data_IF_197220080580
#
_entry.id   IF_197220080580
#
_cell.length_a   1.000
_cell.length_b   1.000
_cell.length_c   1.000
_cell.angle_alpha   90.00
_cell.angle_beta   90.00
_cell.angle_gamma   90.00
#
_symmetry.space_group_name_H-M   'P 1'
#
loop_
_entity.id
_entity.type
_entity.pdbx_description
1 polymer ?
#
# COMPACT_ATOMS: atom_id res chain seq x y z
N UNK A 1 14.45 -8.92 -17.25
CA UNK A 1 15.09 -7.99 -16.53
C UNK A 1 16.00 -8.43 -15.34
N UNK A 2 17.64 -8.03 -15.08
CA UNK A 2 18.34 -8.69 -14.53
C UNK A 2 17.68 -8.12 -12.97
N UNK A 3 17.67 -9.02 -12.27
CA UNK A 3 17.40 -9.00 -10.55
C UNK A 3 18.48 -8.59 -9.80
N UNK A 4 19.26 -7.61 -8.96
CA UNK A 4 20.40 -7.37 -8.28
C UNK A 4 19.76 -7.39 -7.14
N UNK A 5 21.05 -8.31 -6.29
CA UNK A 5 20.80 -8.79 -5.00
C UNK A 5 21.02 -7.50 -4.22
N UNK A 6 19.41 -7.15 -3.60
CA UNK A 6 20.12 -5.89 -2.89
C UNK A 6 19.63 -6.11 -1.49
N UNK A 7 20.63 -5.57 -0.48
CA UNK A 7 20.84 -5.51 0.85
C UNK A 7 20.92 -4.83 1.61
N UNK A 8 20.36 -3.52 1.04
CA UNK A 8 20.42 -1.71 1.89
C UNK A 8 19.63 -2.40 3.42
N UNK A 9 20.16 -1.40 4.10
CA UNK A 9 18.74 -1.50 5.53
C UNK A 9 17.83 -0.63 5.40
N UNK A 10 17.91 0.31 4.68
CA UNK A 10 16.41 1.05 4.65
C UNK A 10 16.68 2.30 3.73
N UNK A 11 16.35 2.89 2.68
CA UNK A 11 14.64 1.98 2.24
C UNK A 11 15.81 0.44 1.73
N UNK A 12 14.40 -0.55 1.62
CA UNK A 12 14.93 -1.67 1.28
C UNK A 12 14.42 -2.84 0.58
N UNK A 13 14.53 -3.81 0.04
CA UNK A 13 13.86 -4.49 -0.89
C UNK A 13 12.34 -4.75 -0.62
N UNK A 14 11.58 -4.40 -1.88
CA UNK A 14 10.39 -4.71 -1.80
C UNK A 14 9.82 -6.28 -2.54
N UNK A 15 8.71 -6.97 -2.38
CA UNK A 15 8.31 -8.03 -3.13
C UNK A 15 8.10 -7.74 -4.47
N UNK A 16 8.18 -9.05 -5.40
CA UNK A 16 8.04 -8.67 -6.73
C UNK A 16 6.82 -8.55 -7.61
N UNK A 17 6.08 -9.30 -6.64
CA UNK A 17 4.58 -9.64 -7.28
C UNK A 17 3.61 -7.74 -6.98
N UNK A 18 4.29 -7.14 -6.13
CA UNK A 18 3.93 -5.87 -5.34
C UNK A 18 4.42 -4.89 -6.15
N UNK A 19 5.51 -4.78 -6.39
CA UNK A 19 5.90 -3.97 -7.82
C UNK A 19 5.49 -3.92 -9.04
N UNK A 20 5.50 -5.40 -9.47
CA UNK A 20 4.62 -5.36 -10.85
C UNK A 20 2.67 -5.22 -10.43
N UNK A 21 2.69 -5.48 -9.49
CA UNK A 21 0.86 -4.79 -9.40
C UNK A 21 1.26 -3.76 -9.46
N UNK A 22 2.19 -2.73 -8.56
CA UNK A 22 1.74 -1.06 -8.92
C UNK A 22 2.03 -0.91 -9.82
N UNK A 23 3.09 -1.00 -11.03
CA UNK A 23 3.48 -1.05 -12.15
C UNK A 23 1.92 -1.25 -13.57
N UNK A 24 1.40 -2.07 -13.02
CA UNK A 24 0.12 -2.31 -13.98
C UNK A 24 -1.10 -1.12 -13.83
N UNK A 25 -1.36 -0.98 -12.43
CA UNK A 25 -2.39 0.07 -11.82
C UNK A 25 -1.81 1.50 -12.04
N UNK A 26 -0.45 1.49 -12.03
CA UNK A 26 0.10 2.96 -11.88
C UNK A 26 -0.56 4.28 -12.39
N UNK A 27 -1.05 4.39 -13.66
CA UNK A 27 -1.54 4.95 -14.97
C UNK A 27 -3.29 4.80 -14.54
N UNK A 28 -4.11 3.49 -13.55
CA UNK A 28 -5.60 3.68 -13.32
C UNK A 28 -5.39 3.00 -12.35
N UNK A 29 -5.79 3.05 -10.90
CA UNK A 29 -6.21 2.11 -10.13
C UNK A 29 -7.59 1.70 -10.04
N UNK A 30 -7.35 0.57 -10.08
CA UNK A 30 -8.64 -0.03 -9.91
C UNK A 30 -9.77 0.44 -10.82
N UNK A 31 -9.52 0.53 -12.42
CA UNK A 31 -10.35 0.87 -13.74
C UNK A 31 -10.64 2.86 -13.34
N UNK A 32 -9.83 3.62 -12.29
CA UNK A 32 -10.54 4.52 -11.99
C UNK A 32 -10.58 5.95 -12.72
N UNK A 33 -9.64 5.22 -13.78
CA UNK A 33 -9.23 6.07 -15.18
C UNK A 33 -8.00 7.33 -14.50
N UNK A 34 -7.97 6.96 -12.89
CA UNK A 34 -7.03 7.58 -12.38
C UNK A 34 -6.08 7.23 -11.91
N UNK A 35 -4.71 7.96 -11.50
CA UNK A 35 -3.51 6.79 -10.70
C UNK A 35 -3.62 6.92 -9.09
N UNK A 36 -3.10 6.37 -8.50
CA UNK A 36 -3.70 5.94 -6.80
C UNK A 36 -2.88 7.60 -6.50
N UNK A 37 -2.01 8.16 -6.93
CA UNK A 37 -1.54 9.74 -6.76
C UNK A 37 -2.21 10.42 -6.68
N UNK A 38 -3.55 10.92 -7.70
CA UNK A 38 -4.16 11.77 -7.90
C UNK A 38 -5.26 11.76 -7.49
N UNK A 39 -5.93 10.71 -6.61
CA UNK A 39 -6.77 10.13 -6.06
C UNK A 39 -7.26 11.01 -4.79
N UNK A 40 -8.24 11.72 -4.36
CA UNK A 40 -8.50 12.46 -3.30
C UNK A 40 -8.10 11.63 -2.10
N UNK A 41 -7.47 12.46 -1.05
CA UNK A 41 -7.64 10.87 0.40
C UNK A 41 -9.45 11.09 0.97
N UNK A 42 -9.66 11.87 0.40
CA UNK A 42 -11.35 11.59 1.17
C UNK A 42 -12.58 11.07 0.34
N UNK A 43 -11.78 10.27 -0.96
CA UNK A 43 -12.21 9.26 -2.08
C UNK A 43 -12.74 8.29 -1.46
N UNK A 44 -13.86 7.65 -1.48
CA UNK A 44 -14.31 6.23 -1.03
C UNK A 44 -13.23 5.47 -1.98
N UNK A 45 -12.73 5.77 -2.71
CA UNK A 45 -11.35 4.84 -3.28
C UNK A 45 -10.41 4.94 -2.93
N UNK A 46 -9.92 6.12 -1.92
CA UNK A 46 -8.78 6.13 -1.08
C UNK A 46 -8.95 5.34 0.20
N UNK A 47 -10.24 5.58 0.54
CA UNK A 47 -10.51 5.34 1.87
C UNK A 47 -10.71 3.85 2.05
N UNK A 48 -11.27 3.04 1.30
CA UNK A 48 -10.66 1.47 0.82
C UNK A 48 -9.29 1.33 0.83
N UNK A 49 -8.69 1.45 0.34
CA UNK A 49 -6.88 1.52 0.60
C UNK A 49 -6.95 1.70 2.41
N UNK A 50 -7.40 2.55 2.61
CA UNK A 50 -6.88 2.94 4.24
C UNK A 50 -7.47 2.03 5.02
N UNK A 51 -8.90 1.42 4.82
CA UNK A 51 -9.49 0.43 5.33
C UNK A 51 -8.53 -1.26 5.58
N UNK A 52 -8.63 -1.60 4.13
CA UNK A 52 -7.56 -2.31 3.77
C UNK A 52 -6.62 -2.70 4.70
N UNK A 53 -5.84 -1.68 4.37
CA UNK A 53 -4.02 -1.81 5.57
C UNK A 53 -4.52 -1.72 6.59
N UNK A 54 -4.94 -0.73 7.13
CA UNK A 54 -5.35 -1.18 8.37
C UNK A 54 -6.03 -2.66 9.16
N UNK A 55 -7.26 -3.03 8.26
CA UNK A 55 -7.64 -4.27 8.51
C UNK A 55 -6.68 -5.73 8.17
N UNK A 56 -5.83 -5.52 7.47
CA UNK A 56 -4.53 -5.70 7.13
C UNK A 56 -3.25 -6.23 8.48
N UNK A 57 -3.19 -5.13 8.54
CA UNK A 57 -2.19 -5.12 9.74
C UNK A 57 -2.84 -5.57 11.27
N UNK A 58 -3.67 -5.60 11.33
CA UNK A 58 -4.94 -5.62 12.55
C UNK A 58 -4.88 -7.54 12.39
N UNK A 59 -5.02 -7.97 10.83
CA UNK A 59 -5.13 -9.23 11.29
C UNK A 59 -3.77 -9.88 11.37
N UNK A 60 -2.54 -9.41 10.95
CA UNK A 60 -1.37 -10.18 11.14
C UNK A 60 -0.68 -9.95 12.39
N UNK A 61 -1.25 -9.30 13.14
CA UNK A 61 -0.34 -8.65 14.34
C UNK A 61 -1.36 -8.92 15.91
N UNK A 62 -2.64 -9.54 15.28
CA UNK A 62 -3.75 -10.04 15.91
C UNK A 62 -3.97 -8.72 17.01
N UNK A 63 -4.45 -7.42 16.54
CA UNK A 63 -4.67 -6.05 16.78
C UNK A 63 -5.91 -6.16 17.95
N UNK A 64 -5.62 -5.78 19.38
CA UNK A 64 -7.61 -5.73 19.83
C UNK A 64 -8.16 -4.61 19.69
N UNK A 65 -9.63 -4.86 19.81
CA UNK A 65 -10.52 -3.70 19.18
C UNK A 65 -10.33 -2.09 19.95
N UNK A 66 -10.05 -2.64 21.26
CA UNK A 66 -9.24 -1.30 22.27
C UNK A 66 -7.93 -0.50 21.56
N UNK A 67 -7.09 -1.14 20.14
CA UNK A 67 -6.45 -0.31 19.89
C UNK A 67 -6.26 0.53 19.02
N UNK A 68 -5.73 1.64 18.64
CA UNK A 68 -5.89 2.32 16.98
C UNK A 68 -4.97 2.03 16.51
N UNK A 69 -4.80 1.80 14.78
CA UNK A 69 -3.73 2.01 13.89
C UNK A 69 -3.77 3.29 13.49
N UNK A 70 -2.61 4.27 13.28
CA UNK A 70 -2.56 4.90 12.86
C UNK A 70 -1.17 5.07 11.65
N UNK A 71 -1.45 5.95 10.54
CA UNK A 71 -0.47 6.16 9.33
C UNK A 71 0.18 7.55 9.53
N UNK A 72 1.24 7.92 10.24
CA UNK A 72 1.82 9.17 10.54
C UNK A 72 2.81 9.22 9.64
N UNK A 73 3.34 10.88 9.13
CA UNK A 73 4.72 10.85 8.81
C UNK A 73 5.83 10.80 9.30
N UNK A 74 7.05 10.09 8.82
CA UNK A 74 8.15 9.93 9.67
C UNK A 74 9.01 11.53 9.10
#
# INVERSE_FOLDING_TARGET
>A
MERVYNFSAGPAVLPVPVLEKVQRELLSYNGSGMSVMELSHRSELFQNILDDAESLIRELMEIPENYKVLFLQG
#
